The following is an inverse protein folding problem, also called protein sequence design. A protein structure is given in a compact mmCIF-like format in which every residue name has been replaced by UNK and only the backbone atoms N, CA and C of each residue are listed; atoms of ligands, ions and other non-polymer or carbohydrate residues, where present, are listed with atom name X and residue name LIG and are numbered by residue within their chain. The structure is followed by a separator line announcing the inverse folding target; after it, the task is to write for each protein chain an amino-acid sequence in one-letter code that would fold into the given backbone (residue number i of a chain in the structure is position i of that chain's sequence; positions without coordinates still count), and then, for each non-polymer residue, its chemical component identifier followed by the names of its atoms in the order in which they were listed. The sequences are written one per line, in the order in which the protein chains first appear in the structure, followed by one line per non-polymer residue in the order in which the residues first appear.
data_IF_473532919042
#
_entry.id   IF_473532919042
#
_cell.length_a   1.000
_cell.length_b   1.000
_cell.length_c   1.000
_cell.angle_alpha   90.00
_cell.angle_beta   90.00
_cell.angle_gamma   90.00
#
_symmetry.space_group_name_H-M   'P 1'
#
loop_
_entity.id
_entity.type
_entity.pdbx_description
1 polymer ?
#
# COMPACT_ATOMS: atom_id res chain seq x y z
N UNK A 1 -21.76 -21.98 2.23
CA UNK A 1 -20.73 -20.59 2.68
C UNK A 1 -21.62 -19.94 4.08
N UNK A 2 -20.48 -20.26 5.06
CA UNK A 2 -21.07 -19.48 6.33
C UNK A 2 -21.55 -17.82 6.40
N UNK A 3 -22.26 -17.79 7.20
CA UNK A 3 -22.73 -16.28 7.03
C UNK A 3 -22.22 -16.10 8.44
N UNK A 4 -21.73 -14.06 8.59
CA UNK A 4 -21.02 -13.73 9.47
C UNK A 4 -21.81 -14.01 10.96
N UNK A 5 -23.14 -14.33 11.26
CA UNK A 5 -24.03 -15.04 12.47
C UNK A 5 -23.48 -16.30 12.25
N UNK A 6 -23.11 -17.46 11.70
CA UNK A 6 -23.04 -18.83 11.92
C UNK A 6 -21.19 -18.78 11.73
N UNK A 7 -20.40 -17.43 11.27
CA UNK A 7 -18.87 -17.55 11.39
C UNK A 7 -19.13 -16.95 13.16
N UNK A 8 -19.62 -16.25 13.62
CA UNK A 8 -19.63 -15.69 14.99
C UNK A 8 -19.76 -16.62 15.93
N UNK A 9 -20.91 -17.75 15.48
CA UNK A 9 -20.97 -18.93 17.02
C UNK A 9 -19.94 -19.62 16.71
N UNK A 10 -19.63 -20.21 15.29
CA UNK A 10 -18.28 -21.49 15.62
C UNK A 10 -17.44 -20.29 16.30
N UNK A 11 -16.67 -19.46 16.07
CA UNK A 11 -15.49 -18.95 16.78
C UNK A 11 -15.73 -18.52 18.34
N UNK A 12 -16.86 -18.71 18.90
CA UNK A 12 -17.37 -18.29 19.95
C UNK A 12 -17.39 -19.75 20.85
N UNK A 13 -17.69 -20.52 19.96
CA UNK A 13 -17.67 -21.84 20.32
C UNK A 13 -16.39 -22.68 21.15
N UNK A 14 -15.42 -22.23 19.86
CA UNK A 14 -13.82 -22.57 20.29
C UNK A 14 -13.30 -21.22 21.13
N UNK A 15 -13.95 -20.55 21.89
CA UNK A 15 -13.24 -19.65 23.04
C UNK A 15 -13.39 -18.05 21.96
N UNK A 16 -13.62 -18.10 21.18
CA UNK A 16 -13.89 -16.14 20.95
C UNK A 16 -14.95 -15.53 22.02
N UNK A 17 -14.70 -15.81 23.35
CA UNK A 17 -15.93 -14.96 23.52
C UNK A 17 -16.08 -13.62 23.92
N UNK A 18 -15.15 -12.96 23.74
CA UNK A 18 -14.90 -11.43 23.36
C UNK A 18 -15.49 -10.81 22.18
N UNK A 19 -15.74 -11.60 21.22
CA UNK A 19 -15.96 -10.88 19.92
C UNK A 19 -17.27 -11.43 19.80
N UNK A 20 -18.17 -9.69 19.40
CA UNK A 20 -19.80 -10.08 19.45
C UNK A 20 -20.26 -9.75 18.36
N UNK A 21 -19.30 -9.60 17.17
CA UNK A 21 -19.39 -9.21 15.72
C UNK A 21 -18.21 -9.63 14.57
N UNK A 22 -18.78 -10.06 14.02
CA UNK A 22 -17.78 -10.23 12.18
C UNK A 22 -18.19 -9.87 11.39
N UNK A 23 -17.64 -9.04 10.70
CA UNK A 23 -17.59 -8.60 9.56
C UNK A 23 -16.95 -8.58 8.23
N UNK A 24 -17.66 -9.45 7.27
CA UNK A 24 -17.26 -10.00 5.73
C UNK A 24 -16.57 -8.84 5.23
N UNK A 25 -15.33 -8.97 4.74
CA UNK A 25 -15.05 -7.45 3.71
C UNK A 25 -14.57 -8.16 2.28
N UNK A 26 -14.86 -7.68 0.92
CA UNK A 26 -13.88 -8.06 -0.29
C UNK A 26 -12.94 -6.56 0.05
N UNK A 27 -11.69 -7.20 0.22
CA UNK A 27 -10.86 -6.39 1.08
C UNK A 27 -9.65 -7.10 -0.07
N UNK A 28 -8.47 -6.16 -0.79
CA UNK A 28 -7.52 -6.00 -1.68
C UNK A 28 -6.03 -6.58 -0.89
N UNK A 29 -6.44 -6.62 0.60
CA UNK A 29 -4.81 -6.40 1.59
C UNK A 29 -5.39 -6.59 2.78
N UNK A 30 -6.76 -6.42 3.13
CA UNK A 30 -6.61 -7.07 4.62
C UNK A 30 -7.32 -8.53 5.08
N UNK A 31 -6.79 -9.18 5.38
CA UNK A 31 -6.82 -10.23 5.72
C UNK A 31 -8.19 -10.50 6.50
N UNK A 32 -7.56 -10.15 8.04
CA UNK A 32 -8.28 -10.08 8.63
C UNK A 32 -8.11 -8.67 9.84
N UNK A 33 -8.95 -8.20 10.62
CA UNK A 33 -8.32 -7.18 11.52
C UNK A 33 -9.52 -7.19 12.93
N UNK A 34 -9.23 -7.13 14.16
CA UNK A 34 -9.23 -7.06 15.18
C UNK A 34 -9.64 -5.86 15.94
N UNK A 35 -10.69 -5.17 16.13
CA UNK A 35 -10.87 -3.62 17.12
C UNK A 35 -9.77 -3.50 18.23
N UNK A 36 -9.59 -3.13 18.63
CA UNK A 36 -8.74 -2.61 20.19
C UNK A 36 -9.41 -3.34 20.91
N UNK A 37 -10.46 -2.87 21.01
CA UNK A 37 -11.39 -4.04 22.76
C UNK A 37 -11.39 -5.18 22.33
N UNK A 38 -10.82 -6.45 21.09
CA UNK A 38 -11.43 -7.28 21.52
C UNK A 38 -12.91 -8.15 20.66
N UNK A 39 -13.67 -6.83 20.27
CA UNK A 39 -15.40 -7.28 19.99
C UNK A 39 -15.51 -7.28 18.61
N UNK A 40 -14.79 -6.57 17.84
CA UNK A 40 -15.36 -6.66 16.76
C UNK A 40 -14.21 -7.57 15.29
N UNK A 41 -14.28 -8.46 14.89
CA UNK A 41 -13.34 -8.92 14.10
C UNK A 41 -14.09 -8.44 12.56
N UNK A 42 -13.28 -8.00 11.77
CA UNK A 42 -13.15 -7.76 10.11
C UNK A 42 -12.49 -9.20 9.91
N UNK A 43 -13.01 -9.77 8.66
CA UNK A 43 -12.48 -11.00 8.12
C UNK A 43 -12.71 -10.75 6.14
N UNK A 44 -12.29 -10.96 5.37
CA UNK A 44 -12.00 -11.16 3.98
C UNK A 44 -13.11 -12.22 3.61
N UNK A 45 -14.03 -11.86 2.87
CA UNK A 45 -15.15 -12.84 2.61
C UNK A 45 -14.83 -13.74 1.82
N UNK A 46 -13.50 -14.35 1.95
CA UNK A 46 -13.27 -15.18 0.79
C UNK A 46 -13.32 -16.77 2.03
N UNK A 47 -13.40 -16.32 3.07
CA UNK A 47 -13.00 -17.51 5.13
C UNK A 47 -14.95 -17.72 5.09
N UNK A 48 -15.89 -17.12 4.29
CA UNK A 48 -17.34 -17.57 4.00
C UNK A 48 -17.00 -19.52 3.88
N UNK A 49 -16.22 -20.01 3.12
CA UNK A 49 -16.11 -20.86 2.82
C UNK A 49 -14.52 -21.43 3.81
N UNK A 50 -14.20 -21.23 4.80
CA UNK A 50 -13.36 -21.54 5.98
C UNK A 50 -13.91 -22.71 6.23
N UNK A 51 -12.58 -23.83 6.33
CA UNK A 51 -12.60 -25.39 7.30
C UNK A 51 -12.51 -24.71 8.30
N UNK A 52 -12.65 -26.08 9.15
CA UNK A 52 -12.74 -26.24 10.40
C UNK A 52 -11.16 -25.65 11.39
N UNK A 53 -9.96 -26.08 10.87
CA UNK A 53 -9.25 -25.87 11.43
C UNK A 53 -8.82 -24.10 10.79
N UNK A 54 -9.26 -23.25 10.27
CA UNK A 54 -9.21 -22.24 10.07
C UNK A 54 -10.26 -21.21 10.95
N UNK A 55 -11.07 -21.75 11.85
CA UNK A 55 -12.24 -21.17 12.48
C UNK A 55 -11.55 -21.57 14.15
N UNK A 56 -10.60 -22.43 13.94
CA UNK A 56 -9.64 -22.41 15.16
C UNK A 56 -8.87 -21.91 15.28
N UNK A 57 -8.01 -21.64 14.53
CA UNK A 57 -7.27 -20.30 14.09
C UNK A 57 -7.62 -18.87 14.58
N UNK A 58 -8.61 -18.75 13.60
CA UNK A 58 -9.21 -17.38 14.47
C UNK A 58 -9.60 -17.43 15.79
N UNK A 59 -10.47 -18.41 16.13
CA UNK A 59 -10.85 -17.98 17.89
C UNK A 59 -9.72 -18.37 18.63
N UNK A 60 -8.07 -18.83 18.33
CA UNK A 60 -7.26 -18.51 18.81
C UNK A 60 -6.64 -17.17 18.78
N UNK A 61 -6.87 -16.37 17.59
CA UNK A 61 -6.61 -15.06 17.70
C UNK A 61 -7.26 -13.90 18.33
N UNK A 62 -8.68 -14.37 18.10
CA UNK A 62 -9.98 -13.98 18.93
C UNK A 62 -9.26 -13.71 20.43
N UNK A 63 -9.38 -14.48 21.37
CA UNK A 63 -9.24 -15.39 22.27
C UNK A 63 -7.99 -14.30 22.83
N UNK A 64 -6.68 -14.61 22.08
CA UNK A 64 -5.62 -13.80 22.86
C UNK A 64 -5.45 -12.14 22.51
N UNK A 65 -6.51 -11.68 21.63
CA UNK A 65 -6.68 -10.57 21.10
C UNK A 65 -5.76 -9.89 20.12
N UNK A 66 -5.56 -10.68 19.55
CA UNK A 66 -4.18 -10.74 18.08
C UNK A 66 -3.02 -11.45 18.43
N UNK A 67 -2.20 -11.26 17.86
CA UNK A 67 -0.95 -12.26 17.43
C UNK A 67 -0.22 -11.67 18.25
N UNK A 68 -0.20 -12.35 20.04
CA UNK A 68 0.75 -12.23 21.02
C UNK A 68 1.59 -13.50 21.71
N UNK A 69 1.35 -14.72 21.03
CA UNK A 69 2.13 -15.48 21.04
C UNK A 69 2.59 -16.46 20.42
N UNK A 70 3.03 -17.94 20.54
CA UNK A 70 3.15 -18.70 19.22
C UNK A 70 2.12 -19.47 18.86
N UNK A 71 1.52 -19.72 19.54
CA UNK A 71 0.06 -20.07 18.91
C UNK A 71 -0.47 -19.20 17.81
N UNK A 72 -0.72 -18.03 18.52
CA UNK A 72 -1.49 -17.18 17.87
C UNK A 72 -0.80 -16.66 16.53
N UNK A 73 0.65 -16.84 16.32
CA UNK A 73 1.43 -16.69 15.11
C UNK A 73 1.21 -17.54 14.22
N UNK A 74 1.00 -18.71 14.61
CA UNK A 74 1.18 -20.06 13.85
C UNK A 74 -0.49 -19.90 13.36
N UNK A 75 -1.52 -19.40 13.98
CA UNK A 75 -3.19 -19.06 13.57
C UNK A 75 -2.73 -18.68 12.64
N UNK A 76 -1.99 -17.49 12.53
CA UNK A 76 -2.05 -15.69 11.76
C UNK A 76 -1.38 -16.33 10.52
N UNK A 77 -0.51 -17.44 10.64
CA UNK A 77 0.32 -17.91 9.35
C UNK A 77 -0.61 -18.68 8.67
N UNK A 78 -1.18 -19.96 9.26
CA UNK A 78 -2.51 -20.16 8.71
C UNK A 78 -3.67 -19.79 8.20
N UNK A 79 -3.91 -18.78 8.77
CA UNK A 79 -4.91 -18.13 8.03
C UNK A 79 -4.19 -17.22 6.49
N UNK A 80 -3.69 -16.51 6.85
CA UNK A 80 -2.80 -15.64 5.88
C UNK A 80 -2.33 -17.08 4.81
N UNK A 81 -1.94 -18.25 4.79
CA UNK A 81 -1.49 -18.78 3.49
C UNK A 81 -2.48 -19.59 3.17
N UNK A 82 -4.00 -19.37 3.57
CA UNK A 82 -4.46 -20.15 2.85
C UNK A 82 -5.14 -19.96 0.98
N UNK A 83 -4.74 -21.12 0.68
CA UNK A 83 -5.08 -20.38 -1.21
C UNK A 83 -5.71 -19.76 -1.66
N UNK A 84 -6.97 -20.62 -1.00
CA UNK A 84 -8.99 -19.77 -1.51
C UNK A 84 -9.06 -18.21 -1.24
N UNK A 85 -8.30 -18.25 -0.29
CA UNK A 85 -7.91 -16.37 0.08
C UNK A 85 -7.13 -15.46 -0.81
N UNK A 86 -5.80 -16.01 -1.30
CA UNK A 86 -5.04 -15.59 -2.57
C UNK A 86 -5.47 -15.52 -3.77
N UNK A 87 -6.48 -16.26 -4.22
CA UNK A 87 -7.40 -16.60 -5.30
C UNK A 87 -8.42 -15.04 -5.64
N UNK A 88 -9.19 -15.22 -4.05
CA UNK A 88 -10.07 -14.27 -3.90
C UNK A 88 -9.55 -12.52 -3.69
N UNK A 89 -8.54 -13.12 -3.37
CA UNK A 89 -7.29 -11.38 -3.06
C UNK A 89 -7.37 -10.65 -5.03
N UNK A 90 -6.89 -11.90 -5.39
CA UNK A 90 -6.27 -11.38 -6.83
C UNK A 90 -7.21 -11.71 -8.13
N UNK A 91 -8.74 -12.09 -7.93
CA UNK A 91 -9.64 -11.82 -8.32
C UNK A 91 -10.29 -10.44 -8.21
N UNK A 92 -10.61 -10.12 -7.10
CA UNK A 92 -11.09 -8.52 -6.52
C UNK A 92 -9.52 -7.55 -6.96
N UNK A 93 -8.68 -7.76 -6.60
CA UNK A 93 -7.35 -6.92 -7.25
C UNK A 93 -7.75 -6.82 -9.27
N UNK A 94 -7.90 -7.87 -9.60
CA UNK A 94 -8.25 -7.87 -11.23
C UNK A 94 -9.36 -7.23 -11.59
N UNK A 95 -10.34 -7.22 -11.08
CA UNK A 95 -11.55 -6.51 -11.14
C UNK A 95 -11.60 -5.26 -10.83
N UNK A 96 -10.90 -4.57 -10.04
CA UNK A 96 -10.49 -3.27 -9.58
C UNK A 96 -9.23 -2.72 -10.28
N UNK A 97 -8.78 -3.38 -11.57
CA UNK A 97 -8.08 -3.37 -12.60
C UNK A 97 -8.75 -3.16 -13.81
N UNK A 98 -9.74 -4.26 -14.21
CA UNK A 98 -10.67 -3.74 -15.03
C UNK A 98 -11.35 -2.68 -15.16
N UNK A 99 -12.38 -2.46 -13.80
CA UNK A 99 -12.89 -0.75 -13.44
C UNK A 99 -12.00 -0.11 -13.62
N UNK A 100 -11.05 -0.13 -13.03
CA UNK A 100 -10.68 0.93 -13.28
C UNK A 100 -9.72 1.09 -15.02
N UNK A 101 -9.73 0.56 -15.68
CA UNK A 101 -9.43 0.78 -17.03
C UNK A 101 -10.89 1.32 -17.74
N UNK A 102 -12.01 0.29 -18.02
CA UNK A 102 -13.49 0.34 -18.42
C UNK A 102 -13.59 2.28 -17.68
N UNK A 103 -13.23 2.12 -16.74
CA UNK A 103 -13.97 3.94 -15.89
C UNK A 103 -13.47 4.67 -16.50
N UNK A 104 -12.11 4.95 -17.33
CA UNK A 104 -11.29 5.88 -17.35
C UNK A 104 -11.34 6.61 -16.10
N UNK A 105 -11.19 6.20 -14.76
CA UNK A 105 -11.35 6.88 -13.83
C UNK A 105 -9.94 6.68 -13.22
N UNK A 106 -9.20 7.73 -13.71
CA UNK A 106 -7.85 8.04 -12.99
C UNK A 106 -8.12 8.10 -11.65
N UNK A 107 -7.26 7.45 -10.72
CA UNK A 107 -7.67 7.56 -9.25
C UNK A 107 -7.38 8.91 -9.05
N UNK A 108 -8.81 9.20 -8.16
CA UNK A 108 -8.77 10.96 -8.25
C UNK A 108 -7.26 11.63 -7.59
N UNK A 109 -6.54 12.47 -8.51
CA UNK A 109 -5.59 13.25 -7.85
C UNK A 109 -6.06 14.61 -7.77
N UNK A 110 -5.57 14.81 -6.37
CA UNK A 110 -5.46 15.93 -5.57
C UNK A 110 -4.91 16.89 -6.38
N UNK A 111 -3.51 16.80 -7.26
CA UNK A 111 -2.39 17.36 -7.02
C UNK A 111 -3.07 18.61 -8.22
N UNK A 112 -2.36 19.99 -8.22
CA UNK A 112 -2.85 21.31 -9.12
C UNK A 112 -1.86 20.92 -10.17
N UNK A 113 -1.91 20.93 -11.38
CA UNK A 113 -0.94 21.06 -12.22
C UNK A 113 0.78 21.33 -12.49
N UNK A 114 1.02 22.59 -11.81
CA UNK A 114 2.69 22.60 -11.05
C UNK A 114 2.91 21.46 -10.17
N UNK A 115 1.99 21.16 -9.30
CA UNK A 115 2.43 19.54 -8.31
C UNK A 115 2.75 18.92 -9.12
N UNK A 116 2.31 18.41 -10.87
CA UNK A 116 1.97 17.39 -11.20
C UNK A 116 3.39 17.26 -11.66
N UNK A 117 3.69 18.66 -12.33
CA UNK A 117 5.26 18.90 -13.63
C UNK A 117 5.97 18.96 -12.53
N UNK A 118 5.90 19.52 -11.14
CA UNK A 118 7.42 19.27 -9.95
C UNK A 118 7.37 17.76 -9.72
N UNK A 119 6.12 17.04 -9.53
CA UNK A 119 6.30 15.76 -9.18
C UNK A 119 7.53 14.75 -10.48
N UNK A 120 6.71 14.91 -11.61
CA UNK A 120 7.24 14.06 -12.58
C UNK A 120 8.85 14.34 -12.93
N UNK A 121 9.17 16.04 -12.87
CA UNK A 121 10.29 16.82 -12.62
C UNK A 121 11.31 15.91 -11.68
N UNK A 122 11.06 15.53 -10.65
CA UNK A 122 11.57 14.70 -9.33
C UNK A 122 11.26 13.55 -9.61
N UNK A 123 10.91 12.74 -10.44
CA UNK A 123 10.42 11.45 -10.97
C UNK A 123 11.91 11.29 -11.64
N UNK A 124 11.89 11.83 -12.70
CA UNK A 124 12.86 11.63 -14.15
C UNK A 124 14.44 12.12 -13.41
N UNK A 125 14.56 13.03 -12.40
CA UNK A 125 15.60 13.38 -12.12
C UNK A 125 16.13 12.08 -10.67
N UNK A 126 15.76 11.23 -10.06
CA UNK A 126 15.67 10.50 -9.35
C UNK A 126 16.13 9.15 -10.08
N UNK A 127 15.00 8.79 -10.89
CA UNK A 127 15.24 8.10 -11.96
C UNK A 127 16.51 8.12 -12.83
N UNK A 128 16.95 9.26 -13.43
CA UNK A 128 18.57 9.56 -13.65
C UNK A 128 19.81 9.35 -12.81
N UNK A 129 19.87 9.62 -11.68
CA UNK A 129 20.59 9.94 -10.58
C UNK A 129 20.91 8.51 -9.81
N UNK A 130 19.31 7.83 -9.49
CA UNK A 130 19.94 7.08 -8.64
C UNK A 130 19.10 5.60 -9.55
N UNK A 131 18.87 5.67 -10.07
CA UNK A 131 18.67 4.31 -10.95
C UNK A 131 18.92 4.14 -12.57
N UNK A 132 19.89 5.07 -12.67
CA UNK A 132 20.52 4.96 -13.64
C UNK A 132 19.62 4.79 -15.15
N UNK A 133 18.57 5.55 -14.70
CA UNK A 133 17.60 6.03 -16.06
C UNK A 133 17.02 4.79 -16.55
N UNK A 134 17.10 3.56 -15.35
CA UNK A 134 16.44 1.95 -15.71
C UNK A 134 14.65 1.89 -15.91
N UNK A 135 14.17 2.89 -14.82
CA UNK A 135 12.83 3.04 -14.84
C UNK A 135 11.94 3.46 -15.98
N UNK A 136 10.44 2.95 -15.99
CA UNK A 136 9.91 3.65 -16.91
C UNK A 136 9.39 4.81 -16.38
N UNK A 137 9.11 5.67 -17.38
CA UNK A 137 7.82 6.87 -17.27
C UNK A 137 6.67 6.13 -16.14
N UNK A 138 6.87 6.53 -14.99
CA UNK A 138 5.35 6.19 -14.30
C UNK A 138 4.64 7.20 -13.48
N UNK A 139 3.70 7.39 -13.76
CA UNK A 139 2.35 8.00 -13.36
C UNK A 139 2.74 8.41 -11.63
N UNK A 140 3.00 10.34 -11.37
CA UNK A 140 3.30 10.24 -9.37
C UNK A 140 1.99 10.90 -9.60
N UNK A 141 0.96 10.58 -8.59
CA UNK A 141 -0.34 11.77 -8.21
C UNK A 141 0.00 11.94 -6.84
N UNK A 142 -0.88 12.92 -6.14
CA UNK A 142 -1.08 12.97 -5.02
C UNK A 142 -2.35 12.57 -4.56
N UNK A 143 -2.62 12.18 -3.17
CA UNK A 143 -3.80 11.38 -2.71
C UNK A 143 -3.86 12.46 -1.43
N UNK A 144 -5.57 13.22 -1.00
CA UNK A 144 -5.82 14.08 -0.42
C UNK A 144 -6.56 12.50 1.02
N UNK A 145 -6.54 11.04 0.35
CA UNK A 145 -7.01 10.14 1.30
C UNK A 145 -6.69 9.23 2.04
N UNK A 146 -5.07 9.76 1.44
CA UNK A 146 -4.14 8.58 2.79
C UNK A 146 -4.21 8.92 4.25
N UNK A 147 -4.53 8.11 5.34
CA UNK A 147 -4.79 8.09 6.27
C UNK A 147 -3.33 7.93 7.43
N UNK A 148 -2.73 6.56 7.23
CA UNK A 148 -1.88 5.88 7.69
C UNK A 148 -0.54 5.72 6.86
N UNK A 149 -0.76 6.01 5.97
CA UNK A 149 0.70 6.03 4.53
C UNK A 149 0.87 6.86 4.35
N UNK A 150 2.14 7.02 3.85
CA UNK A 150 2.64 8.28 2.92
C UNK A 150 2.90 8.22 1.11
N UNK A 151 3.12 6.99 0.67
CA UNK A 151 2.69 6.48 -0.74
C UNK A 151 2.83 4.84 -0.28
N UNK A 152 2.14 4.25 -2.10
CA UNK A 152 2.22 3.26 -2.46
C UNK A 152 2.37 3.48 -3.82
N UNK A 153 2.95 2.39 -4.16
CA UNK A 153 3.34 1.82 -5.92
C UNK A 153 2.08 0.75 -6.24
N UNK A 154 1.31 1.01 -7.19
CA UNK A 154 0.69 -0.03 -7.84
C UNK A 154 0.90 -0.76 -9.06
N UNK A 155 1.08 -1.93 -8.78
CA UNK A 155 1.88 -2.98 -9.80
C UNK A 155 0.65 -3.20 -10.63
N UNK A 156 1.06 -3.55 -11.53
CA UNK A 156 -0.50 -3.96 -12.71
C UNK A 156 0.43 -5.18 -13.76
N UNK A 157 -0.28 -6.46 -14.44
CA UNK A 157 0.06 -7.16 -14.86
C UNK A 157 -0.38 -7.31 -16.51
N UNK A 158 0.01 -7.75 -17.61
CA UNK A 158 -0.78 -7.47 -18.60
C UNK A 158 -1.20 -8.49 -18.80
N UNK A 159 -2.36 -9.49 -19.61
CA UNK A 159 -2.83 -11.00 -19.77
C UNK A 159 -1.46 -11.67 -20.33
N UNK A 160 -0.59 -11.37 -20.84
CA UNK A 160 -0.02 -12.28 -21.13
C UNK A 160 1.74 -12.32 -19.77
N UNK A 161 1.30 -11.64 -19.02
CA UNK A 161 2.22 -12.06 -17.78
C UNK A 161 3.34 -10.92 -17.72
N UNK A 162 3.60 -10.03 -18.58
CA UNK A 162 3.55 -8.91 -18.42
C UNK A 162 3.55 -7.81 -17.57
N UNK A 163 4.75 -7.44 -16.35
CA UNK A 163 4.83 -6.72 -15.25
C UNK A 163 4.93 -5.19 -15.51
N UNK A 164 3.72 -4.52 -15.40
CA UNK A 164 4.21 -3.37 -15.27
C UNK A 164 3.80 -2.35 -14.15
N UNK A 165 3.60 -1.07 -13.91
CA UNK A 165 3.40 -0.22 -12.98
C UNK A 165 2.66 0.86 -13.50
N UNK A 166 1.35 0.89 -12.80
CA UNK A 166 0.27 1.56 -13.17
C UNK A 166 0.48 3.27 -12.45
N UNK A 167 0.69 3.18 -11.42
CA UNK A 167 0.67 4.61 -10.91
C UNK A 167 1.64 4.41 -9.39
N UNK A 168 2.57 5.55 -9.20
CA UNK A 168 2.86 6.01 -7.94
C UNK A 168 2.22 7.03 -7.27
N UNK A 169 1.34 6.26 -5.95
CA UNK A 169 0.93 7.50 -5.42
C UNK A 169 1.63 8.22 -3.96
N UNK A 170 1.43 9.74 -3.78
CA UNK A 170 1.66 10.04 -2.71
C UNK A 170 0.89 10.75 -1.90
N UNK A 171 0.87 10.93 -0.31
CA UNK A 171 -0.03 11.57 0.44
C UNK A 171 0.50 13.45 0.15
N UNK A 172 -1.11 14.20 0.06
CA UNK A 172 -1.06 15.32 -0.35
C UNK A 172 -0.28 16.45 0.58
N UNK A 173 -0.34 15.91 1.98
CA UNK A 173 0.32 16.29 3.00
C UNK A 173 1.85 16.48 3.28
N UNK A 174 2.49 15.74 2.15
CA UNK A 174 4.04 15.71 2.07
C UNK A 174 4.61 16.81 1.17
N UNK A 175 3.54 17.71 0.67
CA UNK A 175 3.53 19.18 -0.09
C UNK A 175 3.71 20.55 0.77
N UNK A 176 3.22 19.61 2.37
CA UNK A 176 3.38 20.90 3.37
C UNK A 176 4.64 21.19 3.89
N UNK A 177 4.79 22.86 3.99
CA UNK A 177 6.05 23.39 4.52
C UNK A 177 6.78 21.92 5.47
N UNK A 178 8.03 21.89 5.67
CA UNK A 178 8.59 20.68 6.71
C UNK A 178 8.61 19.20 6.27
N UNK A 179 8.01 19.01 5.57
CA UNK A 179 8.26 17.79 5.18
C UNK A 179 8.96 17.71 3.81
N UNK A 180 10.15 18.15 3.71
CA UNK A 180 11.07 18.22 2.53
C UNK A 180 11.98 16.83 2.20
N UNK A 181 12.54 16.35 3.24
CA UNK A 181 13.33 15.66 3.37
C UNK A 181 12.23 14.19 2.93
N UNK A 182 10.98 13.78 3.90
CA UNK A 182 10.31 13.08 3.89
C UNK A 182 9.42 12.75 2.39
N UNK A 183 8.98 13.84 1.60
CA UNK A 183 8.99 13.64 0.85
C UNK A 183 9.63 13.03 -0.10
N UNK A 184 10.84 12.89 -0.37
CA UNK A 184 12.42 12.58 -1.10
C UNK A 184 12.15 11.43 -0.81
N UNK A 185 12.43 10.87 0.16
CA UNK A 185 12.41 9.55 1.17
C UNK A 185 11.48 8.33 0.87
N UNK A 186 10.20 9.26 0.59
CA UNK A 186 8.72 8.64 0.54
C UNK A 186 9.12 8.29 -1.36
N UNK A 187 8.96 9.23 -2.05
CA UNK A 187 9.10 9.15 -3.88
C UNK A 187 10.12 7.69 -4.02
N UNK A 188 11.40 8.08 -3.52
CA UNK A 188 12.10 7.38 -3.83
C UNK A 188 12.07 5.67 -2.71
N UNK A 189 11.53 6.01 -1.89
CA UNK A 189 11.00 4.39 -1.86
C UNK A 189 9.60 3.92 -2.66
N UNK A 190 9.01 4.49 -3.29
CA UNK A 190 7.99 4.08 -3.63
C UNK A 190 8.73 3.48 -5.13
N UNK A 191 9.77 4.39 -5.37
CA UNK A 191 10.51 3.97 -7.10
C UNK A 191 11.07 2.90 -6.45
N UNK A 192 12.00 2.49 -5.30
CA UNK A 192 12.80 1.28 -5.13
C UNK A 192 11.82 0.22 -5.06
N UNK A 193 10.10 0.21 -4.74
CA UNK A 193 9.25 -0.59 -5.23
C UNK A 193 8.92 -1.50 -6.95
N UNK A 194 8.97 -0.07 -7.63
CA UNK A 194 9.10 0.05 -9.07
C UNK A 194 10.18 -0.67 -9.43
N UNK A 195 11.32 -0.48 -9.01
CA UNK A 195 12.71 -1.41 -9.46
C UNK A 195 12.76 -3.13 -9.09
N UNK A 196 12.12 -3.09 -7.83
CA UNK A 196 12.29 -4.21 -7.36
C UNK A 196 10.67 -5.25 -8.09
N UNK A 197 9.80 -4.70 -8.64
CA UNK A 197 8.54 -5.51 -9.08
C UNK A 197 9.07 -5.68 -10.55
N UNK A 198 10.06 -4.60 -10.65
CA UNK A 198 9.94 -4.85 -12.44
C UNK A 198 10.98 -6.31 -12.56
N UNK A 199 11.99 -6.00 -11.91
CA UNK A 199 13.24 -7.22 -11.73
C UNK A 199 12.37 -8.62 -11.29
N UNK A 200 11.92 -8.70 -10.45
CA UNK A 200 11.97 -9.66 -9.33
C UNK A 200 10.28 -10.13 -9.23
N UNK A 201 9.14 -9.08 -9.57
CA UNK A 201 8.04 -9.42 -8.89
C UNK A 201 7.57 -8.95 -7.58
N UNK A 202 8.72 -8.91 -7.03
CA UNK A 202 8.26 -8.60 -5.39
C UNK A 202 7.34 -7.15 -5.31
N UNK A 203 6.49 -7.47 -4.34
CA UNK A 203 5.45 -6.23 -3.90
C UNK A 203 6.26 -5.94 -2.70
N UNK A 204 7.28 -6.17 -1.89
CA UNK A 204 7.24 -6.09 -0.32
C UNK A 204 8.95 -5.75 -0.16
N UNK A 205 9.24 -5.95 1.40
CA UNK A 205 10.33 -5.09 1.63
C UNK A 205 11.11 -6.24 2.03
N UNK A 206 11.66 -6.91 1.24
CA UNK A 206 12.34 -8.15 1.10
C UNK A 206 13.60 -7.60 0.81
N UNK A 207 14.64 -8.47 0.61
CA UNK A 207 16.12 -8.43 0.47
C UNK A 207 16.85 -8.19 -0.25
N UNK A 208 15.87 -8.21 -1.94
CA UNK A 208 16.10 -7.35 -3.33
C UNK A 208 15.34 -5.70 -3.10
N UNK A 209 14.09 -5.86 -2.21
CA UNK A 209 14.04 -4.43 -2.25
C UNK A 209 15.07 -3.67 -1.44
N UNK A 210 15.61 -4.45 -0.54
CA UNK A 210 15.90 -3.37 0.88
C UNK A 210 17.78 -3.12 -0.33
N UNK A 211 18.49 -4.11 -0.87
CA UNK A 211 19.06 -3.86 -1.95
C UNK A 211 19.02 -2.80 -2.87
N UNK A 212 18.07 -2.16 -3.37
CA UNK A 212 17.33 -1.15 -3.99
C UNK A 212 17.37 0.15 -3.06
N UNK A 213 16.89 0.00 -2.16
CA UNK A 213 16.35 0.96 -1.02
C UNK A 213 18.14 1.63 -0.41
N UNK A 214 18.45 0.41 -0.62
CA UNK A 214 20.07 1.23 -0.05
C UNK A 214 20.56 1.83 -1.12
N UNK A 215 20.97 1.25 -2.47
CA UNK A 215 21.29 1.98 -3.50
C UNK A 215 21.15 3.21 -3.91
N UNK A 216 19.53 3.62 -3.75
CA UNK A 216 18.98 4.95 -3.97
C UNK A 216 18.98 5.82 -3.20
N UNK A 217 19.20 5.33 -1.86
CA UNK A 217 19.61 6.68 -0.64
C UNK A 217 18.27 6.86 0.23
N UNK A 218 17.07 5.83 0.17
CA UNK A 218 16.24 6.21 0.80
C UNK A 218 16.25 4.85 1.99
N UNK A 219 15.34 5.10 2.97
CA UNK A 219 15.31 4.02 4.23
C UNK A 219 14.78 2.82 4.05
N UNK A 220 15.43 1.80 3.92
CA UNK A 220 15.18 0.55 3.79
C UNK A 220 14.15 -0.14 5.01
N UNK A 221 12.83 0.35 5.54
CA UNK A 221 12.10 0.51 6.94
C UNK A 221 10.96 0.46 6.22
N UNK A 222 10.15 -0.72 6.52
CA UNK A 222 8.43 -0.01 6.63
C UNK A 222 8.08 1.04 7.88
N UNK A 223 8.36 1.21 8.29
CA UNK A 223 8.09 2.08 9.49
C UNK A 223 8.66 3.68 9.64
N UNK A 224 7.64 4.83 9.20
CA UNK A 224 8.31 5.92 9.13
C UNK A 224 7.85 6.11 10.75
N UNK A 225 9.62 6.67 11.51
CA UNK A 225 9.79 7.24 12.72
C UNK A 225 9.55 8.82 12.49
N UNK A 226 9.85 8.98 11.33
CA UNK A 226 9.96 10.54 11.49
C UNK A 226 8.62 11.41 11.31
N UNK A 227 8.65 12.59 12.19
CA UNK A 227 7.32 13.52 12.11
C UNK A 227 7.04 13.99 10.89
N UNK A 228 6.04 13.18 10.34
CA UNK A 228 5.74 14.07 9.06
C UNK A 228 4.32 15.12 9.89
N UNK A 229 4.43 16.48 9.08
CA UNK A 229 3.38 17.51 9.10
C UNK A 229 1.95 17.08 8.27
N UNK A 230 0.96 16.99 9.05
CA UNK A 230 -0.24 16.79 8.71
C UNK A 230 -1.24 18.07 8.57
N UNK A 231 -1.61 18.32 7.85
CA UNK A 231 -2.96 19.45 7.43
C UNK A 231 -3.75 18.84 8.77
N UNK A 232 -4.17 20.51 9.56
CA UNK A 232 -4.96 20.32 10.84
C UNK A 232 -6.80 19.91 10.46
N UNK A 233 -7.19 20.36 9.21
CA UNK A 233 -8.14 19.56 8.67
C UNK A 233 -8.30 18.59 7.23
N UNK A 234 -9.11 17.89 7.43
CA UNK A 234 -8.99 16.90 6.31
C UNK A 234 -9.41 17.51 4.73
N UNK A 235 -10.14 18.15 4.70
CA UNK A 235 -10.56 18.53 3.67
C UNK A 235 -10.06 20.45 3.20
N UNK A 236 -9.15 21.08 3.89
CA UNK A 236 -8.15 22.02 3.66
C UNK A 236 -7.52 21.36 2.48
N UNK A 237 -7.41 22.76 1.41
CA UNK A 237 -6.67 21.86 0.04
C UNK A 237 -5.20 22.40 0.33
N UNK A 238 -4.30 21.59 -0.18
CA UNK A 238 -2.73 21.83 -0.59
C UNK A 238 -2.19 22.15 -1.40
N UNK A 239 -1.97 23.96 -1.78
CA UNK A 239 -1.85 23.85 -3.26
C UNK A 239 -0.25 24.43 -3.26
N UNK A 240 0.71 24.15 -2.30
CA UNK A 240 1.71 24.44 -1.85
C UNK A 240 2.45 23.87 -3.45
N UNK A 241 3.45 24.08 -4.19
CA UNK A 241 4.33 23.64 -4.64
C UNK A 241 6.15 23.96 -4.26
N UNK A 242 6.73 22.72 -3.84
CA UNK A 242 8.03 23.10 -3.09
C UNK A 242 9.06 23.59 -4.20
N UNK A 243 10.07 24.03 -3.75
CA UNK A 243 11.26 24.21 -4.58
C UNK A 243 11.71 23.01 -5.15
N UNK A 244 12.19 23.17 -6.55
CA UNK A 244 12.71 21.52 -6.82
C UNK A 244 14.47 21.50 -6.10
N UNK A 245 14.88 20.76 -5.59
CA UNK A 245 16.36 20.78 -5.70
C UNK A 245 17.20 21.50 -6.41
N UNK A 246 17.97 22.12 -6.00
CA UNK A 246 19.07 23.05 -6.70
C UNK A 246 19.55 22.22 -7.54
N UNK A 247 20.09 21.21 -7.75
CA UNK A 247 20.57 20.66 -8.51
C UNK A 247 19.53 20.18 -10.02
N UNK A 248 18.65 20.17 -10.16
CA UNK A 248 17.18 20.65 -10.91
C UNK A 248 17.17 21.72 -11.87
N UNK A 249 17.27 22.94 -10.76
CA UNK A 249 17.73 24.27 -11.67
C UNK A 249 18.73 24.94 -11.60
N UNK A 250 19.69 23.71 -11.83
CA UNK A 250 21.19 24.24 -12.39
C UNK A 250 21.46 24.15 -13.57
N UNK A 251 20.39 23.00 -14.60
CA UNK A 251 20.51 22.79 -15.67
C UNK A 251 20.60 23.83 -16.59
N UNK A 252 21.76 24.20 -17.64
CA UNK A 252 21.47 25.51 -17.91
C UNK A 252 20.64 24.62 -19.26
N UNK A 253 19.25 25.46 -19.32
CA UNK A 253 18.28 25.25 -20.89
C UNK A 253 19.24 25.34 -21.93
N UNK A 254 19.87 24.07 -22.38
CA UNK A 254 20.55 24.05 -23.93
C UNK A 254 19.45 24.38 -24.81
N UNK A 255 18.76 25.92 -24.96
CA UNK A 255 17.82 26.21 -26.21
C UNK A 255 18.35 25.07 -27.41
N UNK A 256 17.54 24.28 -28.09
CA UNK A 256 18.22 23.76 -29.05
C UNK A 256 17.79 24.75 -30.60
N UNK A 257 18.69 24.93 -31.25
CA UNK A 257 18.20 26.24 -32.85
C UNK A 257 17.85 24.28 -32.99
#
# INVERSE_FOLDING_TARGET
MLTAADFLREIRDRGAKRVNCVRFRENRSTVWSLTRNGTVLNVHAAYRNAPPNLLDAFATLAAEGGIRSASSRRAAHEVSAWPALAEAIDEVRRRHEEDGRRSGRRTHCSATPEQRAYLGALYRYFNHTRFDGRLPEVPVRLSSRMKSSLGHMLPGETHDGERHVVEIALNVDLMLPGNGAERVDTLLHEMAHVADYLESGSRGHGQSWRAWAKRVGCRPTTLYDRPVRFRRRRSAPVLRVPPLPRALTSVPYAAGA
#
